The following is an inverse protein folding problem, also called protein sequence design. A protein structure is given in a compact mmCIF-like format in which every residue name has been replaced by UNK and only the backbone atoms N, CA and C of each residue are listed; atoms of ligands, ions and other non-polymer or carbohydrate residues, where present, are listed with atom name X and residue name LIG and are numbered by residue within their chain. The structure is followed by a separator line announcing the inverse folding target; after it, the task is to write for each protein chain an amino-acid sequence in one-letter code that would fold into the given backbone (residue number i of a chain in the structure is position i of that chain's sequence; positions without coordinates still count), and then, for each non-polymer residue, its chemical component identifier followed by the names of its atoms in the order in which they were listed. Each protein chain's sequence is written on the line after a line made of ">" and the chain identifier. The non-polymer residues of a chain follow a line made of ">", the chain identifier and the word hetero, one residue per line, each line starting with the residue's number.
data_IF_805488454370
#
_entry.id   IF_805488454370
#
_cell.length_a   1.000
_cell.length_b   1.000
_cell.length_c   1.000
_cell.angle_alpha   90.00
_cell.angle_beta   90.00
_cell.angle_gamma   90.00
#
_symmetry.space_group_name_H-M   'P 1'
#
loop_
_entity.id
_entity.type
_entity.pdbx_description
1 polymer ?
#
# COMPACT_ATOMS: atom_id res chain seq x y z
N UNK A 1 11.46 19.33 4.82
CA UNK A 1 13.00 18.07 5.18
C UNK A 1 12.10 16.71 5.48
N UNK A 2 13.05 16.05 4.92
CA UNK A 2 12.72 14.43 5.62
C UNK A 2 13.45 13.91 6.60
N UNK A 3 12.34 13.59 7.35
CA UNK A 3 13.15 12.94 9.35
C UNK A 3 13.45 11.62 8.84
N UNK A 4 14.51 12.01 9.78
CA UNK A 4 15.73 10.15 10.12
C UNK A 4 14.69 9.84 10.75
N UNK A 5 15.35 8.31 10.99
CA UNK A 5 14.92 7.39 11.49
C UNK A 5 14.76 7.50 13.50
N UNK A 6 15.84 8.43 14.09
CA UNK A 6 15.97 9.28 15.39
C UNK A 6 14.35 9.91 15.56
N UNK A 7 14.50 10.85 14.12
CA UNK A 7 13.26 12.17 14.47
C UNK A 7 11.77 11.30 14.24
N UNK A 8 11.50 10.37 13.97
CA UNK A 8 10.17 9.23 13.22
C UNK A 8 9.96 8.60 14.55
N UNK A 9 11.23 7.69 15.07
CA UNK A 9 10.84 7.27 16.30
C UNK A 9 10.57 7.91 17.44
N UNK A 10 10.89 9.25 17.75
CA UNK A 10 10.59 10.07 18.45
C UNK A 10 9.04 10.61 18.07
N UNK A 11 9.04 10.94 16.92
CA UNK A 11 7.26 11.47 16.85
C UNK A 11 6.13 10.48 17.30
N UNK A 12 6.75 8.76 16.76
CA UNK A 12 5.66 8.03 17.27
C UNK A 12 5.66 7.85 18.68
N UNK A 13 6.58 7.84 19.43
CA UNK A 13 6.72 7.77 20.80
C UNK A 13 5.82 8.98 21.44
N UNK A 14 6.22 10.19 21.04
CA UNK A 14 5.47 11.28 21.26
C UNK A 14 4.00 11.33 20.83
N UNK A 15 3.55 10.28 19.97
CA UNK A 15 2.12 10.15 19.51
C UNK A 15 1.44 11.19 18.76
N UNK A 16 2.52 11.73 17.52
CA UNK A 16 2.97 12.85 16.63
C UNK A 16 2.55 12.07 15.17
N UNK A 17 3.19 10.92 15.14
CA UNK A 17 2.84 10.08 13.93
C UNK A 17 2.17 8.77 14.66
N UNK A 18 1.09 8.00 13.93
CA UNK A 18 0.66 6.79 14.37
C UNK A 18 0.56 5.89 13.44
N UNK A 19 1.25 4.65 14.12
CA UNK A 19 1.39 3.58 13.07
C UNK A 19 1.35 2.00 13.60
N UNK A 20 0.12 1.47 13.38
CA UNK A 20 -0.24 0.91 14.16
C UNK A 20 -0.64 -0.02 13.51
N UNK A 21 -0.10 -1.50 13.63
CA UNK A 21 0.69 -2.02 14.81
C UNK A 21 2.22 -1.32 14.64
N UNK A 22 2.71 -0.69 15.38
CA UNK A 22 4.01 -0.72 15.17
C UNK A 22 5.34 -0.90 15.85
N UNK A 23 6.19 -1.64 14.66
CA UNK A 23 7.25 -2.26 15.18
C UNK A 23 8.86 -1.65 14.40
N UNK A 24 9.60 -1.69 15.41
CA UNK A 24 10.70 -0.70 15.64
C UNK A 24 11.68 -1.33 14.64
N UNK A 25 11.67 -3.02 13.98
CA UNK A 25 12.81 -3.32 13.42
C UNK A 25 12.34 -3.47 11.83
N UNK A 26 11.27 -2.16 11.82
CA UNK A 26 10.21 -1.96 10.28
C UNK A 26 10.94 -0.40 10.21
N UNK A 27 12.00 -0.37 11.19
CA UNK A 27 11.83 1.64 10.96
C UNK A 27 13.56 1.46 10.12
N UNK A 28 13.83 2.28 9.24
CA UNK A 28 14.24 2.58 7.83
C UNK A 28 15.25 3.59 8.36
N UNK A 29 16.83 4.37 7.39
CA UNK A 29 16.97 5.24 8.09
C UNK A 29 16.42 6.52 7.87
N UNK A 30 15.35 6.71 7.19
CA UNK A 30 14.49 7.77 6.76
C UNK A 30 12.69 7.03 6.35
N UNK A 31 12.28 5.93 6.82
CA UNK A 31 11.70 5.55 6.11
C UNK A 31 11.23 4.53 7.54
N UNK A 32 9.66 3.87 7.25
CA UNK A 32 9.23 2.93 7.79
C UNK A 32 8.58 2.21 6.80
N UNK A 33 9.27 0.54 6.65
CA UNK A 33 8.34 -0.29 5.87
C UNK A 33 7.18 -0.61 6.83
N UNK A 34 6.21 -0.78 5.62
CA UNK A 34 5.18 -1.42 5.97
C UNK A 34 4.64 -2.78 5.14
N UNK A 35 3.92 -3.53 6.16
CA UNK A 35 3.02 -4.49 5.66
C UNK A 35 1.87 -4.25 4.75
N UNK A 36 1.72 -5.63 3.96
CA UNK A 36 0.66 -5.65 2.77
C UNK A 36 -0.76 -6.26 4.09
N UNK A 37 -1.79 -5.76 3.66
CA UNK A 37 -2.71 -6.57 4.35
C UNK A 37 -3.23 -7.74 3.36
N UNK A 38 -4.24 -8.54 4.04
CA UNK A 38 -4.21 -10.00 3.06
C UNK A 38 -5.60 -10.10 2.61
N UNK A 39 -6.40 -8.58 2.21
CA UNK A 39 -7.41 -8.35 1.73
C UNK A 39 -6.98 -7.39 0.32
N UNK A 40 -7.86 -7.74 -0.71
CA UNK A 40 -7.51 -7.33 -1.79
C UNK A 40 -8.85 -7.19 -2.86
N UNK A 41 -8.58 -5.98 -3.35
CA UNK A 41 -9.96 -5.57 -4.57
C UNK A 41 -9.67 -5.96 -5.78
N UNK A 42 -9.81 -6.88 -6.56
CA UNK A 42 -9.89 -7.40 -8.07
C UNK A 42 -10.97 -6.95 -8.89
N UNK A 43 -10.40 -6.66 -9.65
CA UNK A 43 -11.46 -6.18 -11.07
C UNK A 43 -12.07 -7.04 -11.67
N UNK A 44 -13.61 -6.56 -11.95
CA UNK A 44 -14.10 -7.91 -12.84
C UNK A 44 -14.00 -8.18 -13.86
N UNK A 45 -12.82 -7.70 -14.21
CA UNK A 45 -12.77 -7.77 -15.90
C UNK A 45 -13.43 -8.58 -16.85
N UNK A 46 -14.08 -9.84 -16.82
CA UNK A 46 -14.66 -10.70 -17.39
C UNK A 46 -15.94 -10.12 -17.18
N UNK A 47 -16.41 -9.15 -16.69
CA UNK A 47 -17.92 -8.73 -16.95
C UNK A 47 -18.12 -7.14 -17.36
N UNK A 48 -16.90 -6.79 -17.28
CA UNK A 48 -16.85 -5.33 -17.53
C UNK A 48 -16.15 -4.99 -18.56
N UNK A 49 -16.51 -5.04 -20.10
CA UNK A 49 -15.48 -3.78 -21.08
C UNK A 49 -14.84 -2.58 -21.14
N UNK A 50 -15.34 -2.00 -19.81
CA UNK A 50 -14.86 -0.63 -20.15
C UNK A 50 -15.46 -0.09 -18.76
N UNK A 51 -14.77 0.93 -18.14
CA UNK A 51 -15.01 1.67 -17.04
C UNK A 51 -15.46 2.99 -17.58
N UNK A 52 -16.73 3.53 -17.44
CA UNK A 52 -17.18 4.80 -16.74
C UNK A 52 -16.78 5.95 -16.00
N UNK A 53 -16.12 6.23 -15.55
CA UNK A 53 -15.69 7.21 -14.91
C UNK A 53 -16.96 8.47 -14.14
N UNK A 54 -17.93 8.24 -14.50
CA UNK A 54 -18.75 9.18 -14.28
C UNK A 54 -20.29 8.47 -13.59
N UNK A 55 -19.88 7.25 -13.99
CA UNK A 55 -20.77 6.40 -13.33
C UNK A 55 -20.65 5.88 -11.84
N UNK A 56 -21.48 5.17 -11.47
CA UNK A 56 -21.87 4.23 -9.91
C UNK A 56 -20.24 3.52 -10.27
N UNK A 57 -19.13 3.16 -9.26
CA UNK A 57 -18.11 2.36 -9.38
C UNK A 57 -17.80 1.19 -8.40
N UNK A 58 -19.32 1.35 -7.65
CA UNK A 58 -19.34 0.40 -5.99
C UNK A 58 -19.22 -0.84 -6.35
N UNK A 59 -19.30 -1.49 -8.14
CA UNK A 59 -19.96 -3.00 -8.58
C UNK A 59 -18.54 -3.19 -9.28
N UNK A 60 -17.43 -2.21 -9.40
CA UNK A 60 -15.76 -2.79 -10.17
C UNK A 60 -15.25 -3.75 -9.74
N UNK A 61 -15.14 -4.10 -8.06
CA UNK A 61 -14.45 -4.95 -7.93
C UNK A 61 -14.78 -5.86 -7.12
N UNK A 62 -14.09 -6.81 -6.60
CA UNK A 62 -14.82 -7.76 -5.74
C UNK A 62 -13.53 -7.86 -4.79
N UNK A 63 -13.90 -8.40 -3.57
CA UNK A 63 -12.61 -8.79 -2.84
C UNK A 63 -12.45 -9.96 -2.65
N UNK A 64 -11.61 -10.63 -2.44
CA UNK A 64 -10.40 -11.40 -2.46
C UNK A 64 -9.69 -11.21 -1.24
N UNK A 65 -9.87 -12.62 -0.20
CA UNK A 65 -8.88 -12.68 0.57
C UNK A 65 -8.10 -13.64 0.18
N UNK A 66 -6.67 -13.42 0.81
CA UNK A 66 -5.20 -14.33 1.02
C UNK A 66 -5.28 -15.05 2.70
N UNK A 67 -5.95 -16.22 2.40
CA UNK A 67 -5.88 -16.86 3.64
C UNK A 67 -4.48 -16.88 4.74
N UNK A 68 -4.04 -17.15 5.83
CA UNK A 68 -2.90 -17.91 6.38
C UNK A 68 -2.40 -19.49 5.22
N UNK A 69 -1.41 -19.26 4.64
CA UNK A 69 -1.40 -20.19 4.04
C UNK A 69 -1.45 -20.25 2.59
N UNK A 70 -1.70 -19.63 1.89
CA UNK A 70 -2.51 -19.87 0.38
C UNK A 70 -1.80 -17.88 0.45
N UNK A 71 -1.10 -18.01 -0.87
CA UNK A 71 -0.72 -16.92 -1.38
C UNK A 71 -1.51 -15.75 -2.52
N UNK A 72 -1.72 -14.90 -2.66
CA UNK A 72 -2.21 -14.36 -2.99
C UNK A 72 -1.14 -14.10 -4.87
N UNK A 73 -1.48 -14.09 -5.89
CA UNK A 73 -0.36 -14.26 -6.89
C UNK A 73 -1.60 -13.32 -7.88
N UNK A 74 -0.60 -12.19 -8.02
CA UNK A 74 -0.30 -11.18 -9.21
C UNK A 74 0.15 -11.54 -10.24
N UNK A 75 -0.34 -11.90 -11.61
CA UNK A 75 -0.38 -12.41 -12.92
C UNK A 75 0.34 -10.62 -13.28
N UNK A 76 1.15 -11.05 -14.73
CA UNK A 76 1.79 -10.29 -15.14
C UNK A 76 0.45 -9.47 -16.02
N UNK A 77 0.67 -8.01 -15.56
CA UNK A 77 -0.35 -7.00 -16.22
C UNK A 77 -1.37 -7.18 -15.61
N UNK A 78 -1.40 -7.46 -14.59
CA UNK A 78 -2.94 -7.12 -13.56
C UNK A 78 -2.82 -6.18 -12.87
N UNK A 79 -3.63 -5.41 -11.86
CA UNK A 79 -3.77 -4.73 -11.29
C UNK A 79 -5.39 -4.63 -10.75
N UNK A 80 -4.32 -4.57 -9.51
CA UNK A 80 -5.15 -4.59 -7.78
C UNK A 80 -5.13 -4.24 -6.67
N UNK A 81 -6.16 -3.41 -6.44
CA UNK A 81 -6.41 -2.56 -4.79
C UNK A 81 -5.61 -3.55 -3.59
N UNK A 82 -4.47 -3.42 -2.73
CA UNK A 82 -4.50 -3.51 -1.84
C UNK A 82 -4.39 -2.67 -0.85
N UNK A 83 -4.22 -2.98 0.61
CA UNK A 83 -4.04 -1.87 1.88
C UNK A 83 -3.01 -2.76 2.50
N UNK A 84 -2.48 -1.13 3.52
CA UNK A 84 -1.71 -1.51 4.75
C UNK A 84 -2.10 -2.54 5.54
N UNK A 85 -1.29 -3.25 6.39
CA UNK A 85 -1.34 -3.97 7.70
C UNK A 85 -1.85 -3.04 8.23
N UNK A 86 -0.81 -1.78 8.58
CA UNK A 86 -0.83 -0.76 9.54
C UNK A 86 -2.18 0.24 9.46
N UNK A 87 -2.60 0.78 10.31
CA UNK A 87 -3.31 2.53 10.49
C UNK A 87 -1.67 3.12 10.33
N UNK A 88 -2.09 4.19 9.73
CA UNK A 88 -1.05 5.51 10.29
C UNK A 88 -2.00 6.61 9.91
N UNK A 89 -1.93 7.47 10.99
CA UNK A 89 -2.20 8.78 11.42
C UNK A 89 -1.06 10.02 10.77
N UNK A 90 -1.12 10.93 10.01
CA UNK A 90 0.07 12.26 9.77
C UNK A 90 -0.51 13.53 10.26
N UNK A 91 0.09 13.74 11.62
CA UNK A 91 -0.27 15.42 12.05
C UNK A 91 -0.32 16.09 10.46
N UNK A 92 -1.21 17.20 11.14
CA UNK A 92 -1.42 18.27 9.97
C UNK A 92 -0.34 19.31 9.32
N UNK A 93 1.02 18.89 10.04
CA UNK A 93 2.47 19.89 9.70
C UNK A 93 3.27 18.98 9.21
N UNK A 94 2.84 17.98 8.93
CA UNK A 94 3.88 17.07 8.28
C UNK A 94 2.71 16.03 6.62
N UNK A 95 3.51 15.59 6.12
CA UNK A 95 3.37 14.97 4.53
C UNK A 95 3.93 13.75 4.83
N UNK A 96 3.32 12.07 4.01
CA UNK A 96 3.97 11.35 3.98
C UNK A 96 4.42 10.80 2.44
N UNK A 97 5.00 10.29 2.30
CA UNK A 97 5.30 9.82 1.01
C UNK A 97 5.37 8.38 1.01
N UNK A 98 4.11 7.60 -0.31
CA UNK A 98 4.19 5.81 0.13
C UNK A 98 5.20 5.78 -1.28
N UNK A 99 6.14 4.77 -0.83
CA UNK A 99 6.87 4.38 -1.75
C UNK A 99 7.25 2.85 -1.65
N UNK A 100 7.70 2.19 -2.95
CA UNK A 100 8.04 0.90 -3.34
C UNK A 100 9.08 0.84 -2.63
N UNK A 101 9.01 -0.96 -1.96
CA UNK A 101 10.31 -1.24 -1.74
C UNK A 101 11.41 -1.64 -2.68
N UNK A 102 12.40 -1.53 -2.92
CA UNK A 102 13.70 -1.55 -4.26
C UNK A 102 13.83 -2.88 -4.54
N UNK A 103 13.70 -3.38 -3.85
CA UNK A 103 13.71 -5.08 -3.75
C UNK A 103 12.59 -5.97 -4.22
N UNK A 104 11.50 -5.34 -4.23
CA UNK A 104 10.28 -5.71 -4.61
C UNK A 104 10.56 -5.24 -6.09
N UNK A 105 10.43 -3.95 -6.40
CA UNK A 105 10.34 -3.16 -7.56
C UNK A 105 11.22 -3.85 -8.73
N UNK A 106 12.55 -4.21 -8.23
CA UNK A 106 13.55 -4.87 -9.45
C UNK A 106 12.75 -6.58 -9.78
N UNK A 107 11.84 -6.77 -9.03
CA UNK A 107 10.85 -7.87 -9.78
C UNK A 107 9.68 -7.64 -10.17
N UNK A 108 9.61 -6.25 -10.50
CA UNK A 108 8.53 -5.64 -11.13
C UNK A 108 7.28 -5.48 -10.66
N UNK A 109 7.27 -5.69 -8.98
CA UNK A 109 5.97 -5.09 -8.50
C UNK A 109 6.20 -3.38 -8.15
N UNK A 110 5.15 -2.66 -8.77
CA UNK A 110 4.67 -1.39 -8.70
C UNK A 110 3.66 -1.43 -7.13
N UNK A 111 3.89 -0.46 -6.37
CA UNK A 111 2.71 -0.02 -5.60
C UNK A 111 1.74 1.26 -5.06
N UNK A 112 2.17 1.78 -6.02
CA UNK A 112 1.22 2.50 -6.94
C UNK A 112 1.40 3.45 -7.77
N UNK A 113 0.54 4.07 -8.47
CA UNK A 113 0.92 4.70 -10.04
C UNK A 113 1.13 6.04 -10.26
N UNK A 114 0.73 6.48 -9.38
CA UNK A 114 0.83 8.58 -9.43
C UNK A 114 0.55 8.85 -8.25
N UNK A 115 -0.46 8.26 -7.36
CA UNK A 115 -0.97 8.98 -5.80
C UNK A 115 0.30 8.37 -4.93
N UNK A 116 1.10 8.61 -4.20
CA UNK A 116 2.12 8.35 -3.49
C UNK A 116 2.41 9.38 -2.29
N UNK A 117 1.43 10.34 -2.40
CA UNK A 117 1.49 11.43 -1.31
C UNK A 117 0.41 11.00 -0.31
N UNK A 118 0.69 11.34 1.15
CA UNK A 118 -0.21 10.94 2.42
C UNK A 118 -0.54 12.09 2.48
N UNK A 119 -1.29 12.98 2.44
CA UNK A 119 -1.69 14.29 3.17
C UNK A 119 -1.56 14.46 4.44
N UNK A 120 -1.65 15.31 4.81
CA UNK A 120 -1.50 16.23 6.09
C UNK A 120 -2.80 16.19 6.88
N UNK A 121 -2.83 15.43 8.22
CA UNK A 121 -4.32 15.19 8.54
C UNK A 121 -4.60 13.84 8.45
N UNK A 122 -4.15 12.64 7.50
CA UNK A 122 -4.30 11.54 7.04
C UNK A 122 -4.57 10.85 8.13
N UNK A 123 -5.79 9.93 8.42
CA UNK A 123 -5.92 9.07 9.33
C UNK A 123 -6.44 7.35 8.53
N UNK A 124 -5.96 6.41 8.90
CA UNK A 124 -6.26 5.60 8.53
C UNK A 124 -5.34 4.65 7.57
N UNK A 125 -5.57 3.06 6.75
CA UNK A 125 -5.17 2.35 6.01
C UNK A 125 -4.95 2.84 4.98
N UNK A 126 -3.77 2.83 4.56
CA UNK A 126 -3.26 3.40 2.59
C UNK A 126 -3.16 2.31 1.68
N UNK A 127 -4.03 2.93 0.84
CA UNK A 127 -4.50 2.16 -0.41
C UNK A 127 -3.29 2.25 -1.26
N UNK A 128 -3.14 1.04 -1.82
CA UNK A 128 -1.74 0.11 -2.48
C UNK A 128 -2.27 -0.19 -3.88
N UNK A 129 -2.12 0.55 -5.04
CA UNK A 129 -1.91 0.25 -6.25
C UNK A 129 -0.65 -0.73 -6.69
N UNK A 130 -1.31 -1.79 -6.70
CA UNK A 130 -0.85 -3.01 -6.99
C UNK A 130 -0.44 -3.55 -8.30
N UNK A 131 0.72 -3.11 -9.05
CA UNK A 131 0.47 -4.00 -10.32
C UNK A 131 2.01 -4.98 -10.51
N UNK A 132 1.97 -5.79 -11.70
CA UNK A 132 2.96 -6.41 -11.57
C UNK A 132 3.48 -6.09 -13.58
N UNK A 133 4.55 -5.59 -13.66
CA UNK A 133 4.90 -4.89 -14.85
C UNK A 133 5.81 -6.10 -15.37
N UNK A 134 6.32 -7.50 -14.58
CA UNK A 134 7.29 -8.22 -15.11
C UNK A 134 6.85 -9.24 -15.93
N UNK A 135 7.52 -10.29 -16.78
CA UNK A 135 6.73 -11.40 -17.52
C UNK A 135 6.29 -12.42 -16.80
N UNK A 136 6.87 -12.80 -15.10
CA UNK A 136 6.40 -13.71 -14.35
C UNK A 136 5.21 -13.78 -13.32
N UNK A 137 4.52 -14.64 -12.72
CA UNK A 137 3.60 -14.25 -11.44
C UNK A 137 4.34 -13.44 -10.49
N UNK A 138 4.09 -12.96 -9.66
CA UNK A 138 4.50 -12.67 -7.86
C UNK A 138 3.81 -13.03 -7.09
N UNK A 139 4.19 -14.09 -6.43
CA UNK A 139 3.60 -14.89 -4.81
C UNK A 139 4.34 -14.48 -3.55
N UNK A 140 3.77 -14.42 -2.86
CA UNK A 140 4.10 -14.13 -1.40
C UNK A 140 4.89 -12.71 -1.37
N UNK A 141 4.20 -11.64 -1.99
CA UNK A 141 4.67 -10.52 -2.15
C UNK A 141 4.19 -9.54 -0.63
#
# INVERSE_FOLDING_TARGET
>A
MILSDRSILKAVQDGRIIIEPFDQECLQPSSVDLHLDHRFLVFKNHTLGHIDVREDLSNLTQEVSANDGDPFMLHPGEFVLGSTLERVSVPDDLVARLEGKSSLGRLGLLIHSTAGYVDAGWDGQLTLELSNVANLSLIHI
#
